data_IF_292844243648
#
_entry.id   IF_292844243648
#
_cell.length_a   1.000
_cell.length_b   1.000
_cell.length_c   1.000
_cell.angle_alpha   90.00
_cell.angle_beta   90.00
_cell.angle_gamma   90.00
#
_symmetry.space_group_name_H-M   'P 1'
#
loop_
_entity.id
_entity.type
_entity.pdbx_description
1 polymer ?
#
# COMPACT_ATOMS: atom_id res chain seq x y z
N UNK A 1 -16.53 8.41 0.29
CA UNK A 1 -15.37 8.50 0.87
C UNK A 1 -14.20 8.50 -0.38
N UNK A 2 -12.85 9.07 0.38
CA UNK A 2 -11.94 9.45 -0.72
C UNK A 2 -11.85 8.22 -2.18
N UNK A 3 -11.46 8.18 -2.87
CA UNK A 3 -11.37 7.34 -3.93
C UNK A 3 -9.83 6.74 -3.61
N UNK A 4 -9.23 5.60 -4.26
CA UNK A 4 -8.29 4.90 -3.93
C UNK A 4 -6.94 5.61 -4.57
N UNK A 5 -7.18 6.12 -5.48
CA UNK A 5 -6.39 7.10 -6.88
C UNK A 5 -6.56 8.53 -5.95
N UNK A 6 -7.31 8.77 -5.35
CA UNK A 6 -7.10 9.87 -4.02
C UNK A 6 -6.09 10.12 -2.99
N UNK A 7 -6.16 8.17 -2.64
CA UNK A 7 -5.41 8.04 -1.40
C UNK A 7 -3.46 7.66 -1.91
N UNK A 8 -3.82 7.36 -3.12
CA UNK A 8 -2.44 6.32 -3.26
C UNK A 8 -1.55 7.98 -3.90
N UNK A 9 -2.46 8.76 -4.08
CA UNK A 9 -2.02 10.03 -4.81
C UNK A 9 -0.99 10.73 -3.69
N UNK A 10 -0.80 10.24 -2.19
CA UNK A 10 -0.86 11.55 -0.86
C UNK A 10 1.13 11.02 -0.70
N UNK A 11 1.31 11.90 -0.06
CA UNK A 11 3.11 12.01 -0.18
C UNK A 11 3.33 10.97 0.39
N UNK A 12 2.91 10.49 1.63
CA UNK A 12 2.79 8.95 2.47
C UNK A 12 3.27 8.20 1.82
N UNK A 13 2.85 7.48 0.14
CA UNK A 13 2.51 6.89 -0.43
C UNK A 13 3.72 6.91 -1.48
N UNK A 14 4.63 7.79 -0.88
CA UNK A 14 6.33 8.04 -1.36
C UNK A 14 7.39 7.48 -0.81
N UNK A 15 8.27 6.47 -0.98
CA UNK A 15 9.07 5.55 0.68
C UNK A 15 10.12 6.97 0.48
N UNK A 16 10.78 7.69 -0.43
CA UNK A 16 11.47 8.73 -0.23
C UNK A 16 11.07 9.92 0.69
N UNK A 17 9.72 9.79 0.72
CA UNK A 17 9.20 10.95 1.77
C UNK A 17 9.56 10.43 3.19
N UNK A 18 9.41 9.36 3.22
CA UNK A 18 9.33 8.69 4.79
C UNK A 18 10.52 7.51 5.45
N UNK A 19 11.28 7.16 4.20
CA UNK A 19 12.53 6.31 4.97
C UNK A 19 13.77 7.46 3.92
N UNK A 20 14.57 8.08 4.90
CA UNK A 20 16.01 8.35 4.33
C UNK A 20 16.88 6.88 3.44
N UNK A 21 17.52 7.65 2.98
CA UNK A 21 18.38 6.39 1.84
C UNK A 21 17.70 5.78 1.27
N UNK A 22 16.08 5.61 0.96
CA UNK A 22 15.56 5.03 0.30
C UNK A 22 15.87 3.98 -1.27
N UNK A 23 16.33 4.87 -1.59
CA UNK A 23 16.84 3.98 -2.74
C UNK A 23 18.18 2.49 -2.76
N UNK A 24 18.85 2.56 -1.15
CA UNK A 24 19.57 1.31 -0.88
C UNK A 24 19.26 0.22 -0.40
N UNK A 25 17.54 0.16 -0.47
CA UNK A 25 16.80 -0.78 0.26
C UNK A 25 16.49 -1.45 -1.19
N UNK A 26 16.37 -2.90 -0.98
CA UNK A 26 15.77 -3.64 -2.42
C UNK A 26 14.62 -4.36 -1.68
N UNK A 27 13.77 -4.94 -2.67
CA UNK A 27 12.35 -5.94 -2.71
C UNK A 27 12.91 -7.03 -3.04
N UNK A 28 13.68 -6.83 -4.17
CA UNK A 28 14.37 -8.09 -4.86
C UNK A 28 15.79 -7.99 -5.52
N UNK A 29 17.01 -8.97 -4.85
CA UNK A 29 18.25 -8.93 -4.94
C UNK A 29 18.11 -10.27 -5.49
N UNK A 30 18.22 -10.76 -6.76
CA UNK A 30 18.42 -12.23 -7.26
C UNK A 30 20.01 -12.04 -8.05
N UNK A 31 20.86 -13.41 -7.86
CA UNK A 31 22.61 -13.81 -8.56
C UNK A 31 21.71 -13.24 -9.70
N UNK A 32 22.51 -13.03 -10.72
CA UNK A 32 22.43 -12.98 -12.10
C UNK A 32 21.53 -13.59 -13.17
N UNK A 33 21.70 -13.14 -14.60
CA UNK A 33 20.84 -11.86 -14.61
C UNK A 33 20.36 -11.25 -14.71
N UNK A 34 18.99 -10.51 -13.92
CA UNK A 34 18.00 -9.29 -14.16
C UNK A 34 18.14 -8.71 -12.77
N UNK A 35 17.79 -7.26 -13.16
CA UNK A 35 17.33 -6.20 -12.21
C UNK A 35 17.20 -6.33 -11.34
N UNK A 36 18.02 -5.69 -10.11
CA UNK A 36 17.55 -5.25 -8.95
C UNK A 36 16.11 -4.43 -8.92
N UNK A 37 15.61 -4.62 -8.13
CA UNK A 37 13.94 -3.93 -7.96
C UNK A 37 14.16 -3.34 -6.46
N UNK A 38 14.27 -1.52 -6.16
CA UNK A 38 14.21 -0.95 -5.08
C UNK A 38 12.83 -1.16 -4.16
N UNK A 39 12.98 -1.10 -3.17
CA UNK A 39 12.00 -1.17 -1.99
C UNK A 39 10.62 0.24 -2.77
N UNK A 40 11.37 0.80 -3.08
CA UNK A 40 10.42 1.98 -3.59
C UNK A 40 9.93 1.79 -4.72
N UNK A 41 10.36 0.67 -6.21
CA UNK A 41 9.64 0.76 -7.38
C UNK A 41 8.88 -0.35 -6.77
N UNK A 42 9.29 -1.68 -6.10
CA UNK A 42 8.38 -2.70 -5.83
C UNK A 42 7.43 -1.95 -5.02
N UNK A 43 7.01 -1.13 -3.77
CA UNK A 43 5.74 -1.03 -3.78
C UNK A 43 5.00 0.52 -4.53
N UNK A 44 5.70 1.10 -5.29
CA UNK A 44 4.97 2.38 -6.56
C UNK A 44 4.31 0.91 -7.56
N UNK A 45 5.09 -0.57 -7.77
CA UNK A 45 4.49 -1.32 -8.88
C UNK A 45 3.12 -1.85 -8.21
N UNK A 46 3.49 -2.20 -6.47
CA UNK A 46 1.92 -2.72 -5.91
C UNK A 46 1.58 -1.92 -6.11
N UNK A 47 1.31 -0.97 -5.30
CA UNK A 47 -0.10 0.12 -5.67
C UNK A 47 -0.46 0.39 -7.06
N UNK A 48 0.02 0.43 -8.24
CA UNK A 48 -0.18 0.55 -9.45
C UNK A 48 -1.05 -0.59 -9.77
N UNK A 49 -0.58 -1.75 -9.55
CA UNK A 49 -1.35 -2.90 -9.94
C UNK A 49 -2.95 -3.18 -9.09
N UNK A 50 -2.63 -3.19 -7.78
CA UNK A 50 -4.05 -2.79 -7.38
C UNK A 50 -4.68 -1.74 -7.79
N UNK A 51 -4.27 -0.59 -7.81
CA UNK A 51 -5.46 0.19 -8.87
C UNK A 51 -5.76 -0.39 -9.95
N UNK A 52 -4.99 -1.01 -11.27
CA UNK A 52 -5.59 -1.93 -11.89
C UNK A 52 -6.43 -2.92 -11.98
N UNK A 53 -6.43 -3.59 -10.75
CA UNK A 53 -7.10 -4.58 -10.63
C UNK A 53 -8.55 -4.11 -9.40
N UNK A 54 -8.70 -3.10 -9.00
CA UNK A 54 -9.55 -2.24 -8.45
C UNK A 54 -10.57 -1.65 -9.67
N UNK A 55 -10.07 -0.92 -10.65
CA UNK A 55 -10.42 -0.23 -11.60
C UNK A 55 -11.11 -1.16 -12.68
N UNK A 56 -10.34 -2.77 -12.74
CA UNK A 56 -10.67 -3.57 -13.95
C UNK A 56 -11.76 -4.56 -13.34
N UNK A 57 -12.16 -4.41 -11.94
CA UNK A 57 -12.80 -5.40 -11.02
C UNK A 57 -14.11 -4.19 -10.61
N UNK A 58 -14.02 -3.24 -10.65
CA UNK A 58 -14.91 -2.61 -10.13
C UNK A 58 -15.08 -2.78 -8.51
N UNK A 59 -13.69 -2.66 -8.01
CA UNK A 59 -13.71 -3.56 -6.44
C UNK A 59 -14.08 -1.82 -5.57
N UNK A 60 -13.39 -0.65 -6.04
CA UNK A 60 -13.84 0.21 -5.32
C UNK A 60 -15.25 0.67 -4.26
N UNK A 61 -16.24 0.29 -5.49
CA UNK A 61 -17.31 0.67 -4.61
C UNK A 61 -18.19 -0.89 -3.96
N UNK A 62 -17.32 -2.04 -4.16
CA UNK A 62 -17.55 -2.87 -3.05
C UNK A 62 -16.66 -2.97 -1.69
N UNK A 63 -15.59 -2.65 -1.99
CA UNK A 63 -14.47 -2.55 -0.69
C UNK A 63 -15.22 -1.50 0.48
N UNK A 64 -15.80 0.06 -0.21
CA UNK A 64 -16.30 1.15 0.26
C UNK A 64 -17.62 0.59 1.02
N UNK A 65 -18.37 -0.17 0.30
CA UNK A 65 -20.05 -0.67 1.01
C UNK A 65 -19.46 -2.15 2.09
N UNK A 66 -18.50 -2.72 1.82
CA UNK A 66 -18.22 -3.84 3.40
C UNK A 66 -17.70 -2.78 4.32
N UNK A 67 -16.60 -1.90 4.14
CA UNK A 67 -16.06 -0.68 4.77
C UNK A 67 -17.06 -0.17 5.73
N UNK A 68 -18.43 0.35 4.86
CA UNK A 68 -19.16 1.04 5.82
C UNK A 68 -20.27 -0.39 6.54
N UNK A 69 -20.31 -0.94 6.22
CA UNK A 69 -20.83 -2.64 6.75
C UNK A 69 -20.72 -2.86 8.26
N UNK A 70 -18.81 -3.06 8.37
CA UNK A 70 -17.98 -3.38 9.16
C UNK A 70 -18.54 -2.50 10.41
N UNK A 71 -17.98 -0.77 10.04
CA UNK A 71 -18.32 -0.04 10.77
C UNK A 71 -19.56 0.30 11.50
N UNK A 72 -20.70 -0.05 10.70
CA UNK A 72 -22.06 -0.41 11.26
C UNK A 72 -22.42 -1.55 12.06
N UNK A 73 -22.03 -2.52 11.48
CA UNK A 73 -22.03 -4.02 12.60
C UNK A 73 -21.28 -3.86 14.19
N UNK A 74 -20.51 -3.11 14.04
CA UNK A 74 -19.44 -2.89 15.03
C UNK A 74 -19.75 -1.70 15.59
N UNK A 75 -20.97 -1.33 15.52
CA UNK A 75 -21.77 -0.56 16.40
C UNK A 75 -21.39 0.93 16.73
N UNK A 76 -20.70 1.71 15.34
CA UNK A 76 -20.14 2.64 15.15
C UNK A 76 -21.47 3.69 14.52
N UNK A 77 -22.23 3.30 13.89
CA UNK A 77 -23.48 3.81 12.99
C UNK A 77 -22.70 3.74 11.73
N UNK A 78 -23.08 5.08 11.34
CA UNK A 78 -22.65 5.78 10.16
C UNK A 78 -21.01 6.76 9.80
N UNK A 79 -20.27 6.75 11.22
CA UNK A 79 -18.77 7.54 11.37
C UNK A 79 -18.25 7.29 9.97
N UNK A 80 -18.89 8.33 9.12
CA UNK A 80 -17.92 8.36 8.11
C UNK A 80 -16.29 8.69 8.00
N UNK A 81 -15.99 9.37 9.14
CA UNK A 81 -14.30 10.16 9.83
C UNK A 81 -13.64 8.15 10.06
N UNK A 82 -14.56 7.39 10.47
CA UNK A 82 -13.79 5.90 10.64
C UNK A 82 -13.83 4.87 9.88
N UNK A 83 -15.32 5.08 8.68
CA UNK A 83 -14.79 4.50 7.49
C UNK A 83 -13.95 4.92 6.54
N UNK A 84 -13.62 6.21 6.47
CA UNK A 84 -12.16 6.65 5.98
C UNK A 84 -10.94 6.70 6.47
N UNK A 85 -11.20 6.76 7.81
CA UNK A 85 -9.84 6.00 8.05
C UNK A 85 -9.26 4.56 7.85
N UNK A 86 -10.04 3.85 8.10
CA UNK A 86 -10.45 1.98 7.82
C UNK A 86 -10.07 1.85 6.37
N UNK A 87 -10.40 2.84 4.83
CA UNK A 87 -10.31 2.51 3.59
C UNK A 87 -8.78 3.32 3.58
N UNK A 88 -7.96 4.37 4.12
CA UNK A 88 -6.61 4.67 4.30
C UNK A 88 -6.06 3.49 4.52
N UNK A 89 -6.55 2.81 5.82
CA UNK A 89 -5.68 2.06 6.24
C UNK A 89 -5.36 0.45 5.26
N UNK A 90 -6.58 0.46 4.64
CA UNK A 90 -6.94 -0.51 3.75
C UNK A 90 -5.44 -0.40 3.14
N UNK A 91 -5.02 0.80 1.93
CA UNK A 91 -4.16 1.30 1.39
C UNK A 91 -2.84 0.93 2.18
N UNK A 92 -2.80 1.32 3.33
CA UNK A 92 -1.49 1.62 3.94
C UNK A 92 -1.07 0.17 4.22
N UNK A 93 -1.95 -0.72 4.83
CA UNK A 93 -1.70 -2.12 4.58
C UNK A 93 -1.02 -2.97 3.17
N UNK A 94 -1.66 -2.40 1.79
CA UNK A 94 -1.26 -3.22 0.77
C UNK A 94 0.28 -2.36 0.42
N UNK A 95 0.63 -0.93 0.89
CA UNK A 95 1.84 -0.12 0.52
C UNK A 95 2.75 -0.24 1.46
N UNK A 96 2.64 -1.14 2.94
CA UNK A 96 3.56 -1.34 3.92
C UNK A 96 3.86 -3.31 3.79
N UNK A 97 3.14 -4.04 2.87
CA UNK A 97 3.13 -5.28 3.13
C UNK A 97 4.36 -5.98 3.66
N UNK A 98 5.61 -5.05 2.67
CA UNK A 98 6.67 -5.55 2.76
C UNK A 98 8.09 -4.94 3.17
N UNK A 99 7.57 -3.61 3.65
CA UNK A 99 8.60 -2.90 4.55
C UNK A 99 9.48 -3.21 5.33
N UNK A 100 9.13 -4.50 6.03
CA UNK A 100 10.01 -5.37 7.03
C UNK A 100 11.08 -5.27 6.09
N UNK A 101 11.18 -5.55 4.75
CA UNK A 101 12.56 -5.56 3.99
C UNK A 101 13.61 -4.62 3.99
N UNK A 102 12.97 -3.43 4.97
CA UNK A 102 14.15 -2.91 5.47
C UNK A 102 15.15 -3.31 6.19
N UNK A 103 15.10 -4.33 6.84
CA UNK A 103 15.78 -5.12 8.05
C UNK A 103 16.98 -5.40 7.38
N UNK A 104 18.14 -5.04 7.97
CA UNK A 104 19.56 -5.24 7.97
C UNK A 104 19.84 -6.31 7.82
N UNK A 105 19.53 -7.84 7.93
CA UNK A 105 19.55 -8.78 8.32
C UNK A 105 18.97 -9.65 6.63
N UNK A 106 18.07 -8.34 5.90
CA UNK A 106 16.95 -9.00 4.91
C UNK A 106 17.76 -8.43 3.68
N UNK A 107 18.49 -7.11 3.98
CA UNK A 107 19.15 -6.60 3.19
C UNK A 107 21.11 -6.94 2.92
N UNK A 108 21.58 -7.65 3.62
CA UNK A 108 22.60 -8.47 4.12
C UNK A 108 22.48 -9.58 2.98
N UNK A 109 23.62 -9.76 1.46
CA UNK A 109 24.08 -11.30 1.34
C UNK A 109 24.08 -11.85 1.96
N UNK A 110 23.33 -13.14 2.10
CA UNK A 110 23.56 -14.62 2.76
C UNK A 110 24.48 -15.18 1.53
#
# INVERSE_FOLDING_TARGET
>A
MKSFETIIGQEEFRLENILNNSEKYFAHRRDEPLKYETLAEHLQLTLKYFLKLVMNNKLEEIIDYQICDLVESQGFGKDKILAEFIKEQFVTAIYFHDFGKVNENFQIKK
#
